data_IF_156860981308
#
_entry.id   IF_156860981308
#
_cell.length_a   1.000
_cell.length_b   1.000
_cell.length_c   1.000
_cell.angle_alpha   90.00
_cell.angle_beta   90.00
_cell.angle_gamma   90.00
#
_symmetry.space_group_name_H-M   'P 1'
#
loop_
_entity.id
_entity.type
_entity.pdbx_description
1 polymer ?
#
# COMPACT_ATOMS: atom_id res chain seq x y z
N UNK A 1 1.43 19.56 9.09
CA UNK A 1 0.64 18.75 10.23
C UNK A 1 0.58 17.47 9.53
N UNK A 2 1.45 16.42 10.38
CA UNK A 2 1.77 15.48 10.07
C UNK A 2 1.25 14.22 9.28
N UNK A 3 -0.40 14.28 9.27
CA UNK A 3 -1.39 13.48 9.31
C UNK A 3 -1.41 14.07 7.53
N UNK A 4 -1.61 14.78 7.17
CA UNK A 4 -1.90 15.46 5.48
C UNK A 4 -0.83 15.04 5.08
N UNK A 5 0.57 15.70 5.60
CA UNK A 5 1.97 14.93 4.93
C UNK A 5 1.90 13.77 4.64
N UNK A 6 1.56 12.84 5.89
CA UNK A 6 1.52 11.54 5.56
C UNK A 6 0.64 10.72 4.68
N UNK A 7 -0.92 11.68 4.52
CA UNK A 7 -1.69 10.75 3.25
C UNK A 7 -0.87 11.23 2.23
N UNK A 8 -0.45 12.51 1.70
CA UNK A 8 -0.14 12.97 0.58
C UNK A 8 0.98 11.48 -0.15
N UNK A 9 1.75 11.51 0.92
CA UNK A 9 3.52 10.71 1.19
C UNK A 9 2.33 9.47 0.64
N UNK A 10 1.65 8.80 1.36
CA UNK A 10 1.46 7.40 1.57
C UNK A 10 0.52 7.19 -0.11
N UNK A 11 -0.35 8.29 -0.23
CA UNK A 11 -1.31 8.19 -1.58
C UNK A 11 0.04 8.13 -2.85
N UNK A 12 0.48 9.34 -2.60
CA UNK A 12 1.65 9.39 -4.09
C UNK A 12 2.67 8.10 -4.16
N UNK A 13 2.78 7.51 -2.92
CA UNK A 13 3.62 6.21 -3.01
C UNK A 13 2.87 5.26 -4.10
N UNK A 14 1.46 4.98 -3.45
CA UNK A 14 1.18 4.02 -4.24
C UNK A 14 0.61 4.52 -5.28
N UNK A 15 0.63 5.13 -5.96
CA UNK A 15 -0.02 5.84 -7.45
C UNK A 15 1.44 4.86 -8.14
N UNK A 16 2.54 5.59 -7.64
CA UNK A 16 3.95 5.09 -8.22
C UNK A 16 3.84 3.39 -7.97
N UNK A 17 3.72 3.11 -6.97
CA UNK A 17 3.76 1.53 -6.52
C UNK A 17 2.67 0.70 -7.79
N UNK A 18 1.52 0.79 -7.56
CA UNK A 18 0.52 0.82 -8.22
C UNK A 18 1.15 0.75 -9.80
N UNK A 19 1.43 1.36 -10.30
CA UNK A 19 2.01 1.70 -12.30
C UNK A 19 3.28 0.97 -11.84
N UNK A 20 3.62 0.78 -11.24
CA UNK A 20 5.08 -0.02 -11.32
C UNK A 20 5.10 -1.62 -11.21
N UNK A 21 3.85 -1.91 -10.72
CA UNK A 21 3.65 -2.96 -10.66
C UNK A 21 2.58 -3.88 -12.08
N UNK A 22 2.05 -2.64 -12.35
CA UNK A 22 1.66 -3.06 -14.04
C UNK A 22 2.64 -3.02 -15.31
N UNK A 23 3.88 -1.74 -14.71
CA UNK A 23 4.52 -2.26 -15.60
C UNK A 23 5.89 -2.41 -15.89
N UNK A 24 6.31 -2.60 -14.40
CA UNK A 24 7.84 -2.99 -14.17
C UNK A 24 8.06 -4.34 -14.45
N UNK A 25 9.21 -4.68 -15.41
CA UNK A 25 9.57 -6.20 -15.20
C UNK A 25 10.03 -6.66 -14.47
N UNK A 26 10.67 -5.78 -12.77
CA UNK A 26 11.04 -5.87 -11.60
C UNK A 26 10.07 -6.91 -11.12
N UNK A 27 8.99 -5.88 -11.12
CA UNK A 27 7.60 -6.13 -10.30
C UNK A 27 7.25 -7.43 -11.00
N UNK A 28 7.24 -7.65 -12.17
CA UNK A 28 6.70 -8.82 -12.85
C UNK A 28 7.19 -10.45 -12.24
N UNK A 29 8.75 -10.32 -12.07
CA UNK A 29 10.08 -11.25 -12.14
C UNK A 29 9.59 -11.31 -10.12
N UNK A 30 9.28 -10.43 -9.23
CA UNK A 30 9.01 -10.47 -7.84
C UNK A 30 8.24 -11.35 -7.33
N UNK A 31 6.69 -10.63 -8.09
CA UNK A 31 5.27 -11.78 -8.22
C UNK A 31 5.29 -12.69 -8.26
N UNK A 32 6.34 -13.54 -9.18
CA UNK A 32 6.80 -14.87 -9.38
C UNK A 32 7.40 -15.82 -8.64
N UNK A 33 8.30 -14.60 -8.29
CA UNK A 33 8.64 -15.31 -7.09
C UNK A 33 7.99 -15.66 -6.18
N UNK A 34 7.30 -14.40 -5.56
CA UNK A 34 5.90 -14.74 -4.74
C UNK A 34 4.80 -16.16 -4.80
N UNK A 35 4.72 -16.54 -6.22
CA UNK A 35 3.70 -17.38 -6.13
C UNK A 35 2.45 -16.47 -6.26
N UNK A 36 2.65 -15.30 -6.94
CA UNK A 36 1.26 -14.64 -6.79
C UNK A 36 1.43 -13.89 -8.17
N UNK A 37 1.69 -14.76 -9.39
CA UNK A 37 2.12 -14.05 -10.37
C UNK A 37 0.94 -13.36 -11.07
N UNK A 38 -0.49 -14.02 -10.76
CA UNK A 38 -1.80 -13.89 -11.74
C UNK A 38 -2.40 -13.04 -10.62
N UNK A 39 -1.98 -12.25 -9.56
CA UNK A 39 -2.58 -11.28 -8.69
C UNK A 39 -1.76 -10.12 -8.94
N UNK A 40 -1.25 -10.06 -10.07
CA UNK A 40 0.04 -8.68 -9.50
C UNK A 40 -0.81 -7.52 -10.15
N UNK A 41 -1.50 -7.75 -11.51
CA UNK A 41 -2.62 -6.66 -11.94
C UNK A 41 -3.53 -5.80 -10.98
N UNK A 42 -3.88 -7.31 -10.46
CA UNK A 42 -5.01 -6.79 -9.43
C UNK A 42 -4.10 -6.18 -8.62
N UNK A 43 -3.07 -6.64 -7.77
CA UNK A 43 -2.40 -5.70 -6.82
C UNK A 43 -2.69 -4.29 -7.51
N UNK A 44 -1.54 -4.19 -8.33
CA UNK A 44 -1.16 -2.59 -9.09
C UNK A 44 -2.61 -1.93 -9.00
N UNK A 45 -3.93 -2.48 -9.56
CA UNK A 45 -4.87 -1.90 -9.94
C UNK A 45 -5.64 -1.08 -8.11
N UNK A 46 -5.63 -1.99 -7.46
CA UNK A 46 -5.55 -1.73 -6.25
C UNK A 46 -5.04 -0.68 -5.40
N UNK A 47 -3.66 -1.07 -5.83
CA UNK A 47 -2.71 -0.03 -4.77
C UNK A 47 -2.94 1.29 -5.63
N UNK A 48 -3.44 1.32 -6.96
CA UNK A 48 -3.69 2.98 -7.32
C UNK A 48 -4.55 3.05 -7.06
N UNK A 49 -6.36 2.26 -6.85
CA UNK A 49 -7.28 2.95 -6.52
C UNK A 49 -7.34 3.16 -5.03
N UNK A 50 -6.54 2.66 -4.37
CA UNK A 50 -6.17 2.71 -2.64
C UNK A 50 -5.49 4.05 -2.55
N UNK A 51 -4.56 4.87 -3.39
CA UNK A 51 -3.39 5.90 -3.31
C UNK A 51 -4.30 7.08 -3.83
N UNK A 52 -5.44 6.81 -4.68
CA UNK A 52 -6.70 7.69 -5.35
C UNK A 52 -7.74 7.87 -3.97
N UNK A 53 -7.76 7.28 -3.51
CA UNK A 53 -9.01 7.11 -2.41
C UNK A 53 -8.16 7.53 -1.59
N UNK A 54 -7.15 7.84 -0.76
CA UNK A 54 -6.80 7.90 0.01
C UNK A 54 -6.65 9.81 -0.27
N UNK A 55 -5.80 9.80 -1.34
CA UNK A 55 -5.95 11.56 -1.82
C UNK A 55 -6.80 12.06 -1.94
N UNK A 56 -8.28 11.60 -2.67
CA UNK A 56 -9.51 12.26 -2.62
C UNK A 56 -10.07 12.70 -1.52
N UNK A 57 -10.55 11.00 -1.04
CA UNK A 57 -10.88 10.89 0.80
C UNK A 57 -10.20 11.63 1.86
N UNK A 58 -9.19 12.53 1.60
CA UNK A 58 -8.36 13.98 2.52
C UNK A 58 -9.70 14.85 2.21
N UNK A 59 -9.73 15.23 1.05
CA UNK A 59 -10.20 16.32 0.91
C UNK A 59 -12.03 15.90 0.99
N UNK A 60 -12.84 15.53 0.98
CA UNK A 60 -14.20 14.63 0.41
C UNK A 60 -15.26 13.85 1.44
N UNK A 61 -14.09 13.08 1.66
CA UNK A 61 -14.98 12.30 3.11
C UNK A 61 -13.66 11.65 3.59
N UNK A 62 -13.74 11.66 5.06
CA UNK A 62 -13.51 10.83 5.94
C UNK A 62 -13.14 9.15 5.75
N UNK A 63 -14.29 8.80 5.90
CA UNK A 63 -14.63 7.48 5.74
C UNK A 63 -13.66 7.25 4.38
N UNK A 64 -14.13 7.84 3.11
CA UNK A 64 -13.28 7.11 2.18
C UNK A 64 -11.27 6.92 2.59
N UNK A 65 -10.71 7.81 2.85
CA UNK A 65 -9.76 8.37 2.89
C UNK A 65 -9.24 6.87 4.26
N UNK A 66 -10.30 6.99 5.37
CA UNK A 66 -10.18 5.51 6.86
C UNK A 66 -10.24 4.20 5.84
N UNK A 67 -11.19 4.37 4.44
CA UNK A 67 -11.30 2.96 4.05
C UNK A 67 -10.09 2.80 3.41
N UNK A 68 -9.62 3.66 2.26
CA UNK A 68 -8.15 3.42 1.62
C UNK A 68 -7.06 2.94 2.29
N UNK A 69 -6.64 3.71 3.42
CA UNK A 69 -5.71 3.43 4.24
C UNK A 69 -6.04 1.73 4.91
N UNK A 70 -6.78 1.73 5.26
CA UNK A 70 -7.08 0.64 5.96
C UNK A 70 -6.72 -0.76 4.93
N UNK A 71 -7.28 -0.46 3.97
CA UNK A 71 -7.42 -1.51 2.46
C UNK A 71 -5.89 -1.26 2.30
N UNK A 72 -4.68 0.07 1.85
CA UNK A 72 -3.49 -0.45 1.70
C UNK A 72 -2.89 -0.64 2.58
N UNK A 73 -3.02 -0.71 4.10
CA UNK A 73 -2.25 -1.28 5.44
C UNK A 73 -2.63 -2.61 5.41
N UNK A 74 -3.60 -3.41 5.15
CA UNK A 74 -4.04 -4.61 4.94
C UNK A 74 -2.62 -5.20 4.25
N UNK A 75 -3.01 -4.44 3.03
CA UNK A 75 -2.25 -5.16 1.79
C UNK A 75 -0.85 -4.82 2.12
N UNK A 76 -0.12 -4.33 2.63
CA UNK A 76 1.26 -3.96 3.04
C UNK A 76 1.51 -5.26 4.31
N UNK A 77 0.18 -5.32 5.29
CA UNK A 77 0.67 -6.62 6.02
C UNK A 77 0.94 -7.83 5.55
N UNK A 78 0.43 -7.96 4.23
CA UNK A 78 0.37 -9.49 3.45
C UNK A 78 1.30 -9.27 2.94
N UNK A 79 1.69 -8.74 2.37
CA UNK A 79 3.24 -8.11 1.82
C UNK A 79 4.36 -8.20 2.27
N UNK A 80 4.19 -7.58 3.71
CA UNK A 80 5.10 -8.28 4.37
C UNK A 80 5.50 -9.94 5.37
N UNK A 81 4.44 -9.96 5.17
CA UNK A 81 3.92 -11.80 5.52
C UNK A 81 4.89 -12.85 4.30
N UNK A 82 4.38 -12.23 3.06
CA UNK A 82 4.76 -12.96 1.85
C UNK A 82 6.20 -12.56 1.92
N UNK A 83 6.98 -12.00 1.90
CA UNK A 83 8.42 -11.76 1.84
C UNK A 83 9.12 -12.11 3.41
N UNK A 84 8.25 -12.21 4.44
CA UNK A 84 8.66 -13.20 5.23
C UNK A 84 8.43 -14.82 5.26
N UNK A 85 7.80 -14.69 4.30
CA UNK A 85 7.66 -16.51 4.20
C UNK A 85 8.09 -16.76 3.40
N UNK A 86 8.84 -16.51 2.43
CA UNK A 86 9.80 -16.55 1.25
C UNK A 86 11.46 -16.20 1.88
N UNK A 87 11.22 -15.66 3.09
CA UNK A 87 12.81 -15.97 3.77
C UNK A 87 13.27 -14.35 3.14
N UNK A 88 12.79 -13.62 2.72
CA UNK A 88 13.36 -12.62 2.22
C UNK A 88 14.39 -11.80 3.43
N UNK A 89 15.23 -11.06 3.93
CA UNK A 89 16.17 -10.14 4.46
C UNK A 89 14.77 -8.77 5.10
N UNK A 90 14.88 -8.70 6.63
CA UNK A 90 13.98 -7.78 7.21
C UNK A 90 14.53 -6.07 6.44
N UNK A 91 15.59 -5.96 5.62
CA UNK A 91 16.05 -4.97 5.20
C UNK A 91 14.91 -5.28 3.66
N UNK A 92 15.04 -5.94 2.76
CA UNK A 92 14.14 -5.69 2.05
C UNK A 92 12.87 -6.15 2.46
N UNK A 93 12.19 -6.18 3.29
CA UNK A 93 10.77 -6.67 3.99
C UNK A 93 10.34 -5.15 4.55
N UNK A 94 11.31 -4.30 5.09
CA UNK A 94 11.09 -2.71 5.87
C UNK A 94 10.11 -2.19 5.03
N UNK A 95 10.02 -1.96 3.48
CA UNK A 95 9.12 -0.92 2.74
C UNK A 95 7.58 -1.19 3.49
N UNK A 96 7.59 -2.57 3.34
CA UNK A 96 6.02 -3.64 3.68
C UNK A 96 5.00 -2.79 5.12
N UNK A 97 6.34 -3.13 5.82
CA UNK A 97 5.90 -2.96 7.44
C UNK A 97 6.06 -1.57 7.07
N UNK A 98 6.79 -0.44 7.00
CA UNK A 98 7.01 0.76 7.04
C UNK A 98 5.55 1.19 6.33
N UNK A 99 4.63 1.12 5.42
CA UNK A 99 3.70 1.31 5.04
C UNK A 99 2.80 0.73 5.22
N UNK A 100 2.70 -0.39 5.97
CA UNK A 100 1.43 -0.81 6.44
C UNK A 100 1.35 -0.42 8.04
N UNK A 101 2.48 0.34 8.46
CA UNK A 101 1.98 0.83 9.90
C UNK A 101 1.88 2.24 9.61
N UNK A 102 2.63 2.77 8.32
CA UNK A 102 1.40 4.81 8.16
C UNK A 102 0.02 4.22 7.59
N UNK A 103 -0.04 3.33 6.84
CA UNK A 103 -1.54 3.32 6.60
C UNK A 103 -2.34 2.79 7.56
N UNK A 104 -2.13 2.11 8.21
CA UNK A 104 -2.80 1.35 9.63
C UNK A 104 -2.77 2.95 10.56
N UNK A 105 -1.84 3.75 10.97
CA UNK A 105 -2.02 5.07 11.81
C UNK A 105 -2.99 5.97 10.72
N UNK A 106 -3.21 6.15 9.39
CA UNK A 106 -3.41 7.46 8.73
C UNK A 106 -5.48 6.60 9.30
N UNK A 107 -5.71 5.62 9.15
CA UNK A 107 -7.02 5.05 8.97
C UNK A 107 -7.06 4.99 10.26
N UNK A 108 -6.55 4.66 11.40
CA UNK A 108 -6.93 5.40 12.50
C UNK A 108 -7.57 6.28 12.90
N UNK A 109 -6.23 7.18 12.64
CA UNK A 109 -6.50 8.56 12.97
C UNK A 109 -8.28 9.21 11.49
N UNK A 110 -8.16 8.90 10.50
CA UNK A 110 -9.73 8.91 9.84
C UNK A 110 -10.96 8.52 10.39
N UNK A 111 -11.04 7.47 11.01
CA UNK A 111 -11.86 7.06 11.65
C UNK A 111 -11.91 7.59 13.07
N UNK A 112 -10.99 8.36 13.68
CA UNK A 112 -11.37 8.85 15.10
C UNK A 112 -10.85 7.84 16.12
N UNK A 113 -9.78 6.96 15.87
CA UNK A 113 -9.83 5.37 17.01
C UNK A 113 -8.90 6.28 17.89
#
# INVERSE_FOLDING_TARGET
DFPALATFFSGISFLFFGAGCLTSPRMKSEFIRYGFDRQRALTGYLQMLGGLGLLIGDWVSTWLAGSASAGLGLMMVFGFGVRLKIRDSFLESSPAFFYAALNLYLSSYYFGF
#
